data_IF_409057109251
#
_entry.id   IF_409057109251
#
_cell.length_a   1.000
_cell.length_b   1.000
_cell.length_c   1.000
_cell.angle_alpha   90.00
_cell.angle_beta   90.00
_cell.angle_gamma   90.00
#
_symmetry.space_group_name_H-M   'P 1'
#
loop_
_entity.id
_entity.type
_entity.pdbx_description
1 polymer ?
#
# COMPACT_ATOMS: atom_id res chain seq x y z
N UNK A 1 -43.88 -10.76 -9.60
CA UNK A 1 -42.74 -11.45 -9.31
C UNK A 1 -41.43 -10.22 -8.47
N UNK A 2 -41.49 -10.44 -7.06
CA UNK A 2 -40.59 -9.10 -6.65
C UNK A 2 -39.31 -9.67 -7.06
N UNK A 3 -38.47 -9.17 -7.35
CA UNK A 3 -36.74 -9.72 -7.75
C UNK A 3 -36.20 -9.63 -6.32
N UNK A 4 -35.88 -10.69 -5.58
CA UNK A 4 -35.15 -10.53 -4.41
C UNK A 4 -33.22 -10.58 -4.70
N UNK A 5 -33.52 -9.38 -4.65
CA UNK A 5 -31.85 -8.74 -4.90
C UNK A 5 -31.67 -9.55 -3.50
N UNK A 6 -30.48 -10.56 -3.96
CA UNK A 6 -30.37 -11.46 -2.89
C UNK A 6 -29.08 -10.94 -2.48
N UNK A 7 -28.61 -9.94 -1.27
CA UNK A 7 -27.72 -9.39 -1.09
C UNK A 7 -26.76 -10.20 -0.61
N UNK A 8 -25.59 -10.26 -1.27
CA UNK A 8 -24.10 -11.17 -1.16
C UNK A 8 -24.12 -10.97 0.53
N UNK A 9 -24.09 -11.78 0.67
CA UNK A 9 -23.26 -12.11 2.14
C UNK A 9 -21.69 -11.03 2.13
N UNK A 10 -21.75 -10.65 3.62
CA UNK A 10 -20.62 -9.69 3.63
C UNK A 10 -18.83 -10.52 3.59
N UNK A 11 -18.56 -11.77 3.82
CA UNK A 11 -17.93 -12.29 3.46
C UNK A 11 -17.78 -12.96 1.82
N UNK A 12 -18.56 -13.05 1.06
CA UNK A 12 -18.47 -13.35 -0.10
C UNK A 12 -18.23 -12.25 -1.11
N UNK A 13 -18.62 -10.97 -0.60
CA UNK A 13 -18.01 -9.88 -0.72
C UNK A 13 -17.01 -9.14 -0.91
N UNK A 14 -16.27 -9.54 0.89
CA UNK A 14 -14.79 -9.64 0.63
C UNK A 14 -14.01 -10.61 -0.22
N UNK A 15 -14.25 -11.74 -0.12
CA UNK A 15 -13.73 -12.39 -1.13
C UNK A 15 -13.50 -12.24 -2.29
N UNK A 16 -14.56 -11.29 -2.92
CA UNK A 16 -15.02 -11.27 -4.63
C UNK A 16 -14.00 -10.15 -4.58
N UNK A 17 -13.99 -8.94 -3.64
CA UNK A 17 -12.80 -7.71 -4.05
C UNK A 17 -11.20 -7.66 -3.77
N UNK A 18 -11.75 -9.41 -3.02
CA UNK A 18 -9.93 -9.42 -2.88
C UNK A 18 -9.53 -10.15 -3.99
N UNK A 19 -10.37 -11.01 -4.78
CA UNK A 19 -9.81 -11.34 -6.09
C UNK A 19 -9.80 -10.51 -7.27
N UNK A 20 -10.62 -9.70 -7.12
CA UNK A 20 -10.77 -8.33 -7.84
C UNK A 20 -9.83 -7.17 -8.18
N UNK A 21 -8.74 -7.37 -6.60
CA UNK A 21 -7.59 -6.89 -6.41
C UNK A 21 -6.62 -6.85 -7.63
N UNK A 22 -6.50 -8.29 -7.87
CA UNK A 22 -5.30 -9.06 -8.68
C UNK A 22 -5.54 -9.04 -10.24
N UNK A 23 -6.98 -9.16 -10.24
CA UNK A 23 -7.81 -9.22 -11.68
C UNK A 23 -8.31 -8.13 -12.35
N UNK A 24 -9.04 -7.26 -11.54
CA UNK A 24 -9.92 -6.09 -12.11
C UNK A 24 -9.49 -4.79 -10.89
N UNK A 25 -8.38 -4.73 -10.50
CA UNK A 25 -8.07 -3.56 -9.69
C UNK A 25 -8.49 -2.76 -9.19
N UNK A 26 -9.66 -1.66 -10.80
CA UNK A 26 -10.38 -0.73 -11.14
C UNK A 26 -11.68 -1.06 -10.19
N UNK A 27 -12.02 -1.97 -10.72
CA UNK A 27 -13.50 -2.33 -10.22
C UNK A 27 -13.39 -3.24 -8.72
N UNK A 28 -12.54 -3.33 -8.39
CA UNK A 28 -11.98 -3.64 -6.65
C UNK A 28 -12.05 -2.37 -5.67
N UNK A 29 -11.05 -1.57 -6.68
CA UNK A 29 -11.15 0.04 -5.96
C UNK A 29 -12.93 0.79 -5.91
N UNK A 30 -13.23 0.54 -7.21
CA UNK A 30 -14.53 1.31 -7.44
C UNK A 30 -15.33 0.64 -6.10
N UNK A 31 -15.43 -0.58 -6.27
CA UNK A 31 -16.48 -1.59 -5.18
C UNK A 31 -15.94 -1.19 -3.50
N UNK A 32 -14.64 -0.99 -3.40
CA UNK A 32 -14.38 -0.62 -1.74
C UNK A 32 -14.67 1.09 -1.64
N UNK A 33 -14.98 1.92 -2.71
CA UNK A 33 -15.02 3.25 -2.32
C UNK A 33 -16.70 3.63 -2.54
N UNK A 34 -17.60 2.78 -2.88
CA UNK A 34 -18.70 2.79 -3.22
C UNK A 34 -19.18 1.39 -1.76
N UNK A 35 -18.83 0.84 -1.41
CA UNK A 35 -19.50 -0.06 -0.24
C UNK A 35 -19.23 0.50 1.24
N UNK A 36 -20.28 1.05 1.50
CA UNK A 36 -21.12 1.69 2.63
C UNK A 36 -20.36 0.37 3.82
N UNK A 37 -20.80 -0.91 3.76
CA UNK A 37 -20.62 -1.64 5.20
C UNK A 37 -19.35 -2.03 5.07
N UNK A 38 -18.42 -1.55 4.30
CA UNK A 38 -16.90 -2.04 4.59
C UNK A 38 -16.26 -1.01 5.70
N UNK A 39 -15.70 -1.73 6.95
CA UNK A 39 -15.50 -0.94 7.99
C UNK A 39 -13.68 -0.58 7.99
N UNK A 40 -13.31 -0.11 8.80
CA UNK A 40 -11.71 0.35 8.56
C UNK A 40 -11.03 -1.04 8.96
N UNK A 41 -11.82 -2.32 9.47
CA UNK A 41 -10.99 -3.57 10.24
C UNK A 41 -11.00 -4.32 9.27
N UNK A 42 -12.21 -4.69 8.10
CA UNK A 42 -11.75 -5.25 6.68
C UNK A 42 -10.65 -4.67 6.04
N UNK A 43 -10.85 -3.83 5.87
CA UNK A 43 -9.32 -2.81 5.20
C UNK A 43 -7.84 -2.54 5.71
N UNK A 44 -8.15 -2.78 6.97
CA UNK A 44 -6.60 -3.48 7.83
C UNK A 44 -6.57 -5.24 7.81
N UNK A 45 -7.52 -6.45 7.30
CA UNK A 45 -7.12 -7.26 7.12
C UNK A 45 -6.63 -7.67 5.17
N UNK A 46 -7.61 -6.95 4.47
CA UNK A 46 -6.64 -6.99 3.33
C UNK A 46 -4.85 -6.56 3.14
N UNK A 47 -4.61 -5.73 3.94
CA UNK A 47 -3.72 -4.99 4.67
C UNK A 47 -2.77 -5.91 4.96
N UNK A 48 -3.07 -6.86 5.83
CA UNK A 48 -2.38 -8.31 6.77
C UNK A 48 -2.28 -9.14 6.00
N UNK A 49 -3.42 -9.15 4.83
CA UNK A 49 -3.17 -10.40 4.07
C UNK A 49 -2.44 -10.62 3.07
N UNK A 50 -2.18 -8.96 2.34
CA UNK A 50 -0.97 -8.58 1.63
C UNK A 50 0.32 -8.32 1.83
N UNK A 51 0.32 -8.32 3.24
CA UNK A 51 1.53 -8.47 4.29
C UNK A 51 2.41 -9.81 4.36
N UNK A 52 1.62 -10.85 4.65
CA UNK A 52 1.83 -11.84 4.66
C UNK A 52 2.46 -12.73 3.11
N UNK A 53 1.10 -12.15 2.12
CA UNK A 53 2.16 -12.58 1.14
C UNK A 53 3.28 -12.15 0.41
N UNK A 54 3.60 -11.56 0.90
CA UNK A 54 5.33 -10.81 0.58
C UNK A 54 6.32 -11.42 0.83
N UNK A 55 6.69 -12.18 2.17
CA UNK A 55 7.38 -13.29 2.15
C UNK A 55 7.73 -14.32 1.87
N UNK A 56 5.58 -15.04 1.98
CA UNK A 56 5.59 -16.22 1.28
C UNK A 56 6.31 -15.92 -0.48
N UNK A 57 5.28 -15.21 -1.34
CA UNK A 57 6.38 -14.81 -2.92
C UNK A 57 7.78 -14.67 -2.38
N UNK A 58 8.57 -14.30 -1.88
CA UNK A 58 9.84 -14.23 -1.70
C UNK A 58 10.43 -15.50 -1.52
N UNK A 59 10.07 -16.38 -0.14
CA UNK A 59 10.05 -17.56 -0.18
C UNK A 59 9.95 -18.29 -1.90
N UNK A 60 8.97 -18.66 -2.12
CA UNK A 60 8.71 -19.14 -3.98
C UNK A 60 9.60 -18.96 -4.50
N UNK A 61 9.68 -17.30 -4.58
CA UNK A 61 11.01 -16.34 -5.72
C UNK A 61 12.42 -17.53 -5.11
N UNK A 62 12.58 -17.56 -4.48
CA UNK A 62 13.96 -18.34 -3.58
C UNK A 62 14.34 -19.70 -4.16
N UNK A 63 13.11 -20.17 -4.05
CA UNK A 63 12.50 -21.90 -4.01
C UNK A 63 12.45 -22.10 -5.49
N UNK A 64 12.35 -21.47 -6.29
CA UNK A 64 12.91 -21.23 -7.82
C UNK A 64 13.94 -21.22 -8.35
N UNK A 65 14.67 -19.74 -7.99
CA UNK A 65 16.07 -19.52 -8.29
C UNK A 65 17.06 -20.57 -7.51
N UNK A 66 16.71 -20.78 -6.73
CA UNK A 66 17.33 -22.19 -5.84
C UNK A 66 17.94 -23.28 -6.67
N UNK A 67 16.59 -24.10 -7.45
CA UNK A 67 16.52 -25.27 -8.05
C UNK A 67 16.94 -24.94 -9.82
N UNK A 68 16.68 -23.79 -10.25
CA UNK A 68 16.13 -23.33 -11.63
C UNK A 68 17.37 -22.85 -11.90
N UNK A 69 18.03 -21.50 -11.35
CA UNK A 69 18.66 -20.29 -12.01
C UNK A 69 20.27 -20.41 -11.24
N UNK A 70 20.63 -20.57 -10.57
CA UNK A 70 21.56 -20.68 -9.43
C UNK A 70 22.54 -21.59 -10.07
N UNK A 71 23.70 -21.39 -10.68
CA UNK A 71 24.84 -22.01 -11.08
C UNK A 71 25.36 -22.65 -9.62
N UNK A 72 26.18 -23.86 -9.86
CA UNK A 72 26.64 -24.14 -8.04
C UNK A 72 27.63 -23.54 -7.61
N UNK A 73 28.00 -22.24 -7.82
CA UNK A 73 29.14 -21.71 -7.32
C UNK A 73 28.60 -20.56 -6.48
N UNK A 74 27.39 -20.72 -6.18
CA UNK A 74 26.75 -19.62 -4.91
C UNK A 74 26.12 -20.42 -4.32
N UNK A 75 26.53 -20.25 -2.37
CA UNK A 75 26.33 -20.63 -1.68
C UNK A 75 24.46 -20.29 -1.39
N UNK A 76 23.91 -21.94 -1.52
CA UNK A 76 22.36 -21.71 -2.21
C UNK A 76 21.68 -21.57 -0.91
N UNK A 77 22.34 -22.32 -0.17
CA UNK A 77 21.70 -21.99 1.67
C UNK A 77 21.83 -20.39 2.01
N UNK A 78 22.35 -19.70 2.23
CA UNK A 78 22.89 -18.41 1.90
C UNK A 78 21.89 -17.74 0.93
N UNK A 79 21.44 -17.93 -0.33
CA UNK A 79 20.52 -17.26 -1.30
C UNK A 79 19.28 -17.52 -0.67
N UNK A 80 18.93 -18.85 -0.19
CA UNK A 80 17.60 -19.15 0.50
C UNK A 80 16.85 -18.03 1.21
N UNK A 81 17.78 -17.64 2.06
CA UNK A 81 17.86 -16.62 3.11
C UNK A 81 17.32 -15.51 2.49
N UNK A 82 17.74 -15.05 1.35
CA UNK A 82 18.21 -13.43 1.13
C UNK A 82 16.71 -12.65 0.87
N UNK A 83 16.81 -11.53 1.38
CA UNK A 83 15.58 -10.71 1.08
C UNK A 83 14.27 -11.19 1.78
N UNK A 84 14.54 -12.29 2.99
CA UNK A 84 13.26 -12.26 3.09
C UNK A 84 12.98 -11.50 4.52
N UNK A 85 13.45 -11.17 5.23
CA UNK A 85 13.16 -10.31 6.24
C UNK A 85 13.25 -8.91 6.08
N UNK A 86 13.77 -8.13 4.70
CA UNK A 86 13.51 -7.28 4.27
C UNK A 86 12.15 -7.30 3.85
N UNK A 87 11.86 -8.24 3.00
CA UNK A 87 10.47 -8.55 2.34
C UNK A 87 9.11 -8.60 3.68
N UNK A 88 9.68 -8.84 4.75
CA UNK A 88 8.67 -9.12 5.82
C UNK A 88 8.84 -7.46 6.49
N UNK A 89 9.63 -6.77 6.87
CA UNK A 89 9.86 -5.62 7.43
C UNK A 89 9.44 -4.32 6.81
N UNK A 90 9.79 -4.86 5.34
CA UNK A 90 9.09 -3.55 4.31
C UNK A 90 7.62 -3.31 4.55
N UNK A 91 6.87 -3.89 4.97
CA UNK A 91 5.09 -3.97 5.05
C UNK A 91 5.25 -3.48 6.07
N UNK A 92 5.12 -3.32 7.65
CA UNK A 92 4.99 -2.47 8.79
C UNK A 92 5.29 -1.20 8.54
N UNK A 93 6.77 -0.94 7.65
CA UNK A 93 7.12 0.53 7.25
C UNK A 93 6.27 1.10 6.45
N UNK A 94 5.62 0.64 5.17
CA UNK A 94 4.65 0.96 4.17
C UNK A 94 3.38 0.67 5.19
N UNK A 95 2.72 0.18 5.83
CA UNK A 95 1.87 0.32 6.96
C UNK A 95 1.48 1.51 8.08
N UNK A 96 2.82 2.01 8.81
CA UNK A 96 3.29 2.97 9.29
C UNK A 96 2.83 3.92 8.54
N UNK A 97 3.68 4.26 7.59
CA UNK A 97 3.44 5.24 6.44
C UNK A 97 1.80 5.65 5.87
N UNK A 98 0.78 4.47 5.64
CA UNK A 98 -0.23 5.07 5.45
C UNK A 98 -0.87 5.68 6.77
N UNK A 99 -0.94 4.74 8.04
CA UNK A 99 -1.10 5.71 9.12
C UNK A 99 -0.55 6.74 9.39
N UNK A 100 0.52 7.61 8.77
CA UNK A 100 0.88 8.99 9.22
C UNK A 100 0.33 9.89 7.91
N UNK A 101 0.10 9.23 7.25
CA UNK A 101 -0.38 9.66 5.68
C UNK A 101 -2.40 10.01 6.33
N UNK A 102 -2.98 9.33 6.87
CA UNK A 102 -3.73 9.57 7.50
C UNK A 102 -3.71 10.58 8.49
N UNK A 103 -3.30 10.45 9.17
CA UNK A 103 -3.02 11.56 10.50
C UNK A 103 -2.73 13.30 9.67
N UNK A 104 -1.65 13.17 8.99
CA UNK A 104 -1.82 14.49 8.00
C UNK A 104 -2.98 15.16 7.18
N UNK A 105 -3.80 13.82 6.44
CA UNK A 105 -4.84 14.09 5.98
C UNK A 105 -5.65 15.24 7.12
N UNK A 106 -6.13 13.68 7.88
CA UNK A 106 -7.42 14.10 9.14
C UNK A 106 -6.83 15.80 10.02
N UNK A 107 -5.51 16.50 9.95
CA UNK A 107 -5.56 17.66 10.79
C UNK A 107 -4.90 18.64 9.58
N UNK A 108 -5.08 18.35 7.99
CA UNK A 108 -5.32 19.25 7.06
C UNK A 108 -6.82 19.64 6.83
N UNK A 109 -7.45 18.60 6.97
CA UNK A 109 -9.01 18.86 7.02
C UNK A 109 -10.02 19.65 8.16
N UNK A 110 -9.55 19.18 9.33
CA UNK A 110 -9.20 19.84 10.83
C UNK A 110 -9.04 21.29 10.04
N UNK A 111 -8.04 21.94 9.73
CA UNK A 111 -7.67 22.75 9.92
C UNK A 111 -8.43 23.80 8.52
N UNK A 112 -8.46 23.09 7.33
CA UNK A 112 -9.19 24.21 6.34
C UNK A 112 -10.57 23.23 6.27
N UNK A 113 -11.05 22.62 6.54
CA UNK A 113 -12.61 22.40 5.80
C UNK A 113 -13.02 22.19 7.53
N UNK A 114 -13.20 22.25 8.62
CA UNK A 114 -14.26 22.18 9.68
C UNK A 114 -14.34 20.58 9.90
N UNK A 115 -14.07 19.65 9.12
CA UNK A 115 -14.47 18.27 8.77
C UNK A 115 -13.52 17.15 9.34
N UNK A 116 -13.73 16.61 10.07
CA UNK A 116 -13.23 15.39 10.57
C UNK A 116 -13.85 13.60 10.26
N UNK A 117 -14.30 13.90 9.49
CA UNK A 117 -15.16 13.01 8.87
C UNK A 117 -13.95 11.10 8.37
N UNK A 118 -15.01 9.86 8.91
CA UNK A 118 -14.38 8.96 8.97
C UNK A 118 -14.17 8.64 7.63
N UNK A 119 -12.87 9.03 6.72
CA UNK A 119 -12.39 8.80 5.51
C UNK A 119 -11.52 8.01 5.56
N UNK A 120 -12.19 6.75 4.62
CA UNK A 120 -11.31 5.53 4.27
C UNK A 120 -10.48 5.58 3.22
N UNK A 121 -10.41 6.48 2.51
CA UNK A 121 -9.72 6.10 0.91
C UNK A 121 -8.19 6.20 0.87
N UNK A 122 -7.59 6.96 1.98
CA UNK A 122 -6.28 6.75 1.89
C UNK A 122 -5.78 5.39 2.63
N UNK A 123 -6.32 4.64 3.06
CA UNK A 123 -6.32 2.69 3.16
C UNK A 123 -6.46 2.35 2.23
N UNK A 124 -7.75 2.66 1.43
CA UNK A 124 -8.39 2.51 0.24
C UNK A 124 -6.67 2.48 -0.86
N UNK A 125 -6.79 3.59 -0.67
CA UNK A 125 -5.31 4.02 -1.84
C UNK A 125 -3.84 3.30 -1.58
N UNK A 126 -3.69 3.30 -0.12
CA UNK A 126 -2.70 2.14 0.28
C UNK A 126 -2.60 0.70 -0.51
N UNK A 127 -3.66 0.26 -0.51
CA UNK A 127 -4.12 -1.25 -1.06
C UNK A 127 -2.90 -1.59 -2.15
N UNK A 128 -2.47 -0.84 -3.32
CA UNK A 128 -1.82 -0.89 -4.44
C UNK A 128 -0.44 -0.95 -4.30
N UNK A 129 0.35 -0.06 -3.53
CA UNK A 129 1.55 0.25 -2.66
C UNK A 129 1.30 -0.93 -1.78
N UNK A 130 1.13 -1.04 -0.98
CA UNK A 130 0.75 -2.72 0.16
C UNK A 130 1.07 -3.46 -1.13
N UNK A 131 0.69 -3.61 -2.12
CA UNK A 131 0.62 -5.10 -3.13
C UNK A 131 2.10 -4.98 -3.90
N UNK A 132 2.62 -3.60 -3.91
CA UNK A 132 3.68 -3.47 -4.43
C UNK A 132 4.62 -4.09 -3.82
N UNK A 133 4.27 -4.97 -2.71
CA UNK A 133 5.61 -5.66 -1.87
C UNK A 133 6.08 -6.55 -3.07
N UNK A 134 5.05 -7.52 -3.25
CA UNK A 134 4.82 -8.97 -4.38
C UNK A 134 6.18 -8.64 -5.49
N UNK A 135 6.23 -7.41 -5.79
CA UNK A 135 6.96 -6.90 -7.16
C UNK A 135 8.41 -6.65 -6.40
N UNK A 136 8.66 -6.73 -5.33
CA UNK A 136 10.37 -6.63 -4.87
C UNK A 136 10.83 -7.93 -5.08
N UNK A 137 9.88 -9.17 -5.23
CA UNK A 137 10.83 -10.38 -5.64
C UNK A 137 11.37 -10.08 -7.50
N UNK A 138 11.02 -9.20 -8.24
CA UNK A 138 11.60 -9.47 -9.46
C UNK A 138 12.94 -8.70 -9.37
N UNK A 139 13.25 -8.96 -10.10
CA UNK A 139 15.06 -8.29 -10.64
C UNK A 139 14.73 -7.23 -11.31
N UNK A 140 15.83 -6.38 -10.80
CA UNK A 140 15.40 -4.71 -11.57
C UNK A 140 15.48 -4.78 -12.93
N UNK A 141 15.31 -4.33 -13.70
CA UNK A 141 14.78 -2.82 -13.62
C UNK A 141 13.49 -3.26 -13.03
N UNK A 142 12.24 -4.75 -13.62
CA UNK A 142 11.15 -4.92 -13.35
C UNK A 142 10.24 -4.54 -12.25
N UNK A 143 11.02 -4.68 -10.93
CA UNK A 143 10.71 -4.67 -9.36
C UNK A 143 10.01 -2.57 -9.26
N UNK A 144 11.31 -2.17 -9.48
CA UNK A 144 11.40 -0.76 -9.69
C UNK A 144 10.00 -0.26 -10.86
N UNK A 145 10.04 -0.74 -11.97
CA UNK A 145 8.67 -0.89 -12.94
C UNK A 145 7.44 -0.73 -12.11
N UNK A 146 7.38 -1.64 -11.23
CA UNK A 146 5.77 -2.19 -10.70
C UNK A 146 5.29 -1.88 -9.38
N UNK A 147 6.85 -1.53 -8.77
CA UNK A 147 6.62 -0.37 -7.57
C UNK A 147 5.66 0.64 -7.69
N UNK A 148 6.33 1.44 -9.18
CA UNK A 148 6.07 3.43 -9.77
C UNK A 148 4.68 2.75 -10.15
N UNK A 149 4.57 1.67 -11.09
CA UNK A 149 2.98 1.67 -11.86
C UNK A 149 2.08 1.66 -10.20
N UNK A 150 2.11 1.03 -9.23
CA UNK A 150 1.31 0.71 -8.02
C UNK A 150 1.88 2.45 -7.18
N UNK A 151 2.42 2.47 -7.04
CA UNK A 151 2.54 4.07 -6.58
C UNK A 151 1.35 4.81 -7.10
N UNK A 152 1.79 5.05 -8.58
CA UNK A 152 0.79 5.95 -9.69
C UNK A 152 -0.72 5.56 -9.49
N UNK A 153 -1.02 4.38 -8.93
CA UNK A 153 -2.28 4.21 -9.07
C UNK A 153 -2.71 4.05 -7.61
N UNK A 154 -2.14 3.86 -6.92
CA UNK A 154 -2.35 4.34 -5.34
C UNK A 154 -2.70 6.31 -5.15
N UNK A 155 -1.54 7.05 -5.84
CA UNK A 155 -2.32 8.40 -6.18
C UNK A 155 -3.22 8.12 -6.87
N UNK A 156 -3.63 7.70 -8.14
CA UNK A 156 -4.92 7.83 -8.54
C UNK A 156 -5.97 7.24 -7.78
N UNK A 157 -6.56 6.36 -7.10
CA UNK A 157 -6.91 5.94 -6.19
C UNK A 157 -7.48 6.67 -5.20
N UNK A 158 -6.33 7.22 -4.59
CA UNK A 158 -6.89 8.40 -3.68
C UNK A 158 -6.99 9.91 -3.97
N UNK A 159 -6.52 10.31 -5.07
CA UNK A 159 -7.23 11.53 -5.73
C UNK A 159 -8.54 11.20 -6.18
N UNK A 160 -9.33 9.84 -7.03
CA UNK A 160 -10.58 9.85 -6.73
C UNK A 160 -11.56 9.82 -5.69
N UNK A 161 -10.59 9.22 -4.63
CA UNK A 161 -11.97 9.14 -3.16
C UNK A 161 -11.74 10.25 -2.75
N UNK A 162 -10.68 10.94 -2.78
CA UNK A 162 -11.03 12.61 -2.05
C UNK A 162 -11.93 13.37 -3.29
N UNK A 163 -11.73 13.53 -4.27
CA UNK A 163 -13.08 14.16 -5.25
C UNK A 163 -14.23 13.81 -5.18
N UNK A 164 -14.55 12.10 -5.34
CA UNK A 164 -15.95 11.59 -5.39
C UNK A 164 -16.24 11.25 -3.87
N UNK A 165 -16.15 11.27 -3.26
CA UNK A 165 -16.29 10.55 -1.75
C UNK A 165 -16.61 12.15 -0.56
N UNK A 166 -15.80 12.73 -0.85
CA UNK A 166 -15.28 13.84 0.36
C UNK A 166 -15.44 15.29 -0.25
N UNK A 167 -15.91 15.33 -1.40
CA UNK A 167 -16.50 16.92 -2.32
C UNK A 167 -15.22 17.50 -2.19
N UNK A 168 -13.97 17.52 -2.05
CA UNK A 168 -12.68 17.74 -1.76
C UNK A 168 -12.61 18.24 -3.80
N UNK A 169 -11.70 19.64 -3.50
CA UNK A 169 -11.44 19.90 -4.89
C UNK A 169 -9.71 19.16 -5.47
N UNK A 170 -9.69 19.79 -6.60
CA UNK A 170 -7.96 19.22 -7.26
C UNK A 170 -7.49 20.11 -6.78
N UNK A 171 -7.72 21.61 -6.32
CA UNK A 171 -6.32 22.10 -5.82
C UNK A 171 -6.15 21.48 -4.00
N UNK A 172 -7.28 21.13 -3.32
CA UNK A 172 -7.10 20.03 -2.10
C UNK A 172 -5.95 19.26 -2.00
N UNK A 173 -6.40 18.47 -3.05
CA UNK A 173 -5.71 17.38 -3.31
C UNK A 173 -3.96 17.30 -3.47
N UNK A 174 -3.56 18.35 -4.47
CA UNK A 174 -2.30 19.16 -4.61
C UNK A 174 -1.60 19.44 -3.45
N UNK A 175 -2.66 20.28 -2.59
CA UNK A 175 -2.60 20.69 -1.48
C UNK A 175 -1.86 19.90 -0.24
N UNK A 176 -2.37 18.51 0.16
CA UNK A 176 -2.23 17.21 0.80
C UNK A 176 -1.27 17.08 0.31
N UNK A 177 -0.97 16.59 -1.04
CA UNK A 177 0.31 16.09 -1.38
C UNK A 177 1.49 16.56 -1.47
N UNK A 178 1.75 18.18 -1.29
CA UNK A 178 2.37 19.05 -1.08
C UNK A 178 2.63 18.74 0.64
N UNK A 179 2.16 19.21 1.43
CA UNK A 179 2.19 18.70 2.70
C UNK A 179 2.78 17.38 2.65
N UNK A 180 2.01 16.13 2.51
CA UNK A 180 2.93 15.03 2.23
C UNK A 180 4.36 15.16 2.08
N UNK A 181 4.53 15.65 1.14
CA UNK A 181 6.05 15.89 0.39
C UNK A 181 7.01 16.43 1.48
N UNK A 182 6.38 17.86 2.02
CA UNK A 182 7.32 18.77 2.98
C UNK A 182 7.58 17.56 3.97
N UNK A 183 6.56 17.17 4.78
CA UNK A 183 7.16 16.27 5.76
C UNK A 183 7.87 15.20 5.80
N UNK A 184 7.19 14.61 4.99
CA UNK A 184 8.57 13.16 4.22
C UNK A 184 9.96 13.60 3.73
N UNK A 185 9.97 14.95 2.85
CA UNK A 185 11.28 15.25 2.92
C UNK A 185 12.04 15.69 4.12
N UNK A 186 11.57 16.34 5.29
CA UNK A 186 11.61 16.79 6.41
C UNK A 186 12.47 15.53 7.16
N UNK A 187 11.64 14.54 7.35
CA UNK A 187 11.81 13.30 8.01
C UNK A 187 13.15 12.75 7.22
N UNK A 188 13.34 12.59 5.69
CA UNK A 188 14.50 12.40 4.58
C UNK A 188 15.24 12.90 5.11
N UNK A 189 15.46 14.11 5.25
CA UNK A 189 16.49 15.26 5.69
C UNK A 189 17.33 14.93 7.39
N UNK A 190 16.14 14.56 8.01
CA UNK A 190 16.44 14.39 9.56
C UNK A 190 17.11 12.93 9.26
N UNK A 191 16.86 11.97 8.95
CA UNK A 191 17.37 10.54 9.16
C UNK A 191 18.99 10.92 8.14
N UNK A 192 18.97 11.46 7.26
CA UNK A 192 20.08 11.93 6.77
C UNK A 192 21.59 12.66 7.81
N UNK A 193 20.79 13.57 8.24
CA UNK A 193 21.65 14.24 9.50
C UNK A 193 22.38 13.39 10.38
N UNK A 194 21.04 12.67 10.63
CA UNK A 194 21.46 11.69 12.19
C UNK A 194 22.65 10.77 11.84
N UNK A 195 21.94 10.04 10.64
CA UNK A 195 23.13 9.14 10.18
C UNK A 195 24.54 9.54 9.72
N UNK A 196 24.57 10.67 9.69
CA UNK A 196 25.88 11.35 9.20
C UNK A 196 26.27 11.71 10.36
N UNK A 197 26.04 12.73 11.63
CA UNK A 197 26.16 13.17 12.73
C UNK A 197 26.52 11.76 13.37
N UNK A 198 26.32 10.17 13.33
CA UNK A 198 26.50 8.80 13.85
C UNK A 198 27.92 8.79 12.90
N UNK A 199 27.75 9.11 12.09
CA UNK A 199 29.02 8.71 11.57
C UNK A 199 30.65 9.10 11.53
N UNK A 200 29.84 10.57 11.92
CA UNK A 200 30.85 11.81 11.74
C UNK A 200 31.44 11.49 13.81
N UNK A 201 31.11 10.25 14.63
CA UNK A 201 31.30 10.34 15.48
C UNK A 201 31.25 11.30 16.38
N UNK A 202 30.20 12.39 16.23
CA UNK A 202 29.95 13.68 17.27
C UNK A 202 28.30 13.08 17.65
#
# INVERSE_FOLDING_TARGET
MVNEVQSESKPSQLRKIFHDIFLSPADAFDSFLNNKSLKIIDLLLFHFALWLYAPFFKLVHNLISYYILLPDVIDKKIYFKTGLLTSFLTYPILFILILFLDAVRKQYLIYFHDNSEEFKGVWIAGIPMSASVLFWTFPKPFNAIFITIAFLFSLRVYYISLISLNNLTKLDFYKILMYYGIILGSFSALAIFIGNTIRSGL
#
